data_IF_189447473495
#
_entry.id   IF_189447473495
#
_cell.length_a   1.000
_cell.length_b   1.000
_cell.length_c   1.000
_cell.angle_alpha   90.00
_cell.angle_beta   90.00
_cell.angle_gamma   90.00
#
_symmetry.space_group_name_H-M   'P 1'
#
loop_
_entity.id
_entity.type
_entity.pdbx_description
1 polymer ?
#
# COMPACT_ATOMS: atom_id res chain seq x y z
N UNK A 1 11.53 14.64 -4.36
CA UNK A 1 11.47 13.79 -4.17
C UNK A 1 12.59 12.53 -4.81
N UNK A 2 12.30 11.76 -4.03
CA UNK A 2 13.21 10.16 -4.80
C UNK A 2 12.67 9.61 -6.03
N UNK A 3 11.52 9.03 -5.47
CA UNK A 3 10.44 8.68 -6.60
C UNK A 3 9.10 9.77 -6.61
N UNK A 4 8.66 9.06 -7.95
CA UNK A 4 7.23 9.44 -8.01
C UNK A 4 6.90 8.51 -9.03
N UNK A 5 5.92 7.81 -8.96
CA UNK A 5 5.48 6.22 -9.32
C UNK A 5 3.96 6.40 -9.21
N UNK A 6 3.33 6.40 -10.62
CA UNK A 6 1.86 5.67 -10.85
C UNK A 6 1.29 4.57 -10.37
N UNK A 7 0.65 4.09 -9.70
CA UNK A 7 -0.17 2.88 -9.75
C UNK A 7 -1.35 2.11 -9.79
N UNK A 8 -1.74 1.76 -10.76
CA UNK A 8 -3.32 1.32 -10.82
C UNK A 8 -3.04 -0.34 -9.77
N UNK A 9 -4.07 -0.59 -9.50
CA UNK A 9 -4.54 -1.61 -8.56
C UNK A 9 -5.90 -1.83 -8.53
N UNK A 10 -5.72 -3.28 -8.49
CA UNK A 10 -7.56 -3.68 -8.16
C UNK A 10 -7.01 -4.65 -7.14
N UNK A 11 -8.06 -4.22 -6.00
CA UNK A 11 -8.28 -5.07 -4.63
C UNK A 11 -9.25 -5.75 -5.02
N UNK A 12 -9.11 -7.06 -4.45
CA UNK A 12 -10.46 -8.20 -4.02
C UNK A 12 -11.19 -7.50 -2.64
N UNK A 13 -12.80 -7.45 -2.85
CA UNK A 13 -12.95 -6.87 -1.41
C UNK A 13 -12.52 -8.17 -0.56
N UNK A 14 -12.02 -7.44 0.55
CA UNK A 14 -11.90 -8.28 2.16
C UNK A 14 -13.35 -8.65 3.14
N UNK A 15 -13.68 -8.21 2.64
CA UNK A 15 -14.96 -8.69 3.63
C UNK A 15 -15.55 -10.42 2.83
N UNK A 16 -14.80 -10.76 1.74
CA UNK A 16 -15.20 -12.10 0.79
C UNK A 16 -13.94 -12.77 0.92
N UNK A 17 -13.15 -12.75 1.43
CA UNK A 17 -11.39 -13.50 1.43
C UNK A 17 -11.15 -13.87 2.98
N UNK A 18 -11.75 -15.06 3.22
CA UNK A 18 -11.19 -15.56 4.52
C UNK A 18 -10.00 -16.20 4.13
N UNK A 19 -9.16 -17.48 4.72
CA UNK A 19 -7.99 -18.43 4.93
C UNK A 19 -8.21 -18.99 3.70
N UNK A 20 -9.55 -19.46 3.53
CA UNK A 20 -9.88 -20.91 2.62
C UNK A 20 -9.58 -20.29 1.41
N UNK A 21 -10.30 -19.27 0.86
CA UNK A 21 -10.33 -18.24 0.08
C UNK A 21 -9.01 -17.95 -0.57
N UNK A 22 -8.11 -17.52 0.15
CA UNK A 22 -6.77 -17.09 0.28
C UNK A 22 -5.90 -18.22 -0.60
N UNK A 23 -6.06 -18.81 0.71
CA UNK A 23 -5.33 -20.48 -0.19
C UNK A 23 -5.75 -21.11 -1.76
N UNK A 24 -7.29 -20.78 -1.63
CA UNK A 24 -7.88 -21.43 -3.22
C UNK A 24 -7.08 -20.50 -4.06
N UNK A 25 -7.60 -19.36 -3.92
CA UNK A 25 -6.64 -18.28 -4.80
C UNK A 25 -5.07 -18.55 -5.06
N UNK A 26 -4.11 -18.37 -4.00
CA UNK A 26 -3.01 -18.88 -4.16
C UNK A 26 -2.65 -20.47 -5.31
N UNK A 27 -3.42 -21.52 -4.71
CA UNK A 27 -3.31 -22.65 -5.86
C UNK A 27 -3.61 -22.20 -6.96
N UNK A 28 -5.25 -21.96 -7.38
CA UNK A 28 -4.82 -21.34 -8.65
C UNK A 28 -4.15 -20.01 -9.54
N UNK A 29 -3.60 -19.43 -9.07
CA UNK A 29 -2.23 -18.95 -9.74
C UNK A 29 -1.09 -19.72 -9.93
N UNK A 30 -0.67 -20.45 -8.87
CA UNK A 30 -0.02 -21.09 -9.27
C UNK A 30 0.03 -22.28 -10.24
N UNK A 31 -1.14 -22.47 -10.41
CA UNK A 31 -1.39 -23.61 -11.26
C UNK A 31 -1.92 -22.87 -13.52
N UNK A 32 -1.85 -21.58 -12.84
CA UNK A 32 -1.53 -20.65 -14.14
C UNK A 32 -0.19 -19.98 -14.41
N UNK A 33 0.75 -21.00 -13.34
CA UNK A 33 1.88 -20.46 -13.86
C UNK A 33 2.70 -19.39 -13.41
N UNK A 34 2.25 -18.62 -12.47
CA UNK A 34 2.41 -17.24 -11.55
C UNK A 34 3.72 -18.30 -10.12
N UNK A 35 4.61 -17.27 -10.19
CA UNK A 35 5.87 -18.12 -9.29
C UNK A 35 5.81 -17.02 -8.40
N UNK A 36 6.37 -17.32 -7.32
CA UNK A 36 6.53 -16.68 -6.01
C UNK A 36 8.17 -16.04 -6.37
N UNK A 37 8.08 -14.48 -6.52
CA UNK A 37 8.55 -13.22 -6.71
C UNK A 37 9.73 -12.91 -5.60
N UNK A 38 8.88 -12.88 -4.77
CA UNK A 38 9.67 -12.24 -3.43
C UNK A 38 8.28 -12.42 -2.14
N UNK A 39 8.90 -12.67 -0.94
CA UNK A 39 8.43 -12.77 0.36
C UNK A 39 9.01 -11.88 1.41
N UNK A 40 8.20 -11.04 2.13
CA UNK A 40 8.06 -9.88 2.33
C UNK A 40 7.45 -9.39 4.02
N UNK A 41 8.21 -9.04 4.56
CA UNK A 41 8.05 -8.48 5.86
C UNK A 41 7.22 -6.85 5.79
N UNK A 42 6.42 -6.20 5.99
CA UNK A 42 5.97 -4.85 6.08
C UNK A 42 5.25 -4.26 7.06
N UNK A 43 5.97 -3.02 7.69
CA UNK A 43 5.21 -1.97 8.69
C UNK A 43 5.11 -0.88 7.97
N UNK A 44 3.81 -0.58 8.18
CA UNK A 44 3.27 0.61 7.22
C UNK A 44 2.63 1.44 8.77
N UNK A 45 3.21 2.84 8.69
CA UNK A 45 2.52 3.38 9.98
C UNK A 45 1.82 4.66 9.42
N UNK A 46 1.02 5.22 9.72
CA UNK A 46 0.24 6.39 9.47
C UNK A 46 0.13 7.08 10.93
N UNK A 47 1.09 8.44 10.95
CA UNK A 47 0.88 9.16 12.18
C UNK A 47 -0.70 10.31 11.85
N UNK A 48 -1.00 10.25 12.96
CA UNK A 48 -2.14 11.21 13.27
C UNK A 48 -1.72 12.76 13.56
N UNK A 49 -1.40 13.61 12.77
CA UNK A 49 -0.88 14.87 13.17
C UNK A 49 -1.67 16.29 12.55
N UNK A 50 -2.09 17.39 13.02
CA UNK A 50 -2.84 18.07 13.04
C UNK A 50 -1.98 18.78 11.38
N UNK A 51 -2.12 19.01 10.20
CA UNK A 51 -1.65 19.45 9.57
C UNK A 51 -0.82 18.34 8.51
N UNK A 52 -0.76 17.28 8.99
CA UNK A 52 -0.08 15.82 7.96
C UNK A 52 -1.73 15.44 7.30
N UNK A 53 -1.09 14.79 6.29
CA UNK A 53 -1.70 14.51 5.09
C UNK A 53 -2.47 12.82 5.52
N UNK A 54 -3.55 12.48 5.87
CA UNK A 54 -3.81 11.11 6.20
C UNK A 54 -3.42 10.24 5.15
N UNK A 55 -2.99 10.70 4.05
CA UNK A 55 -2.18 9.82 2.50
C UNK A 55 -0.98 9.85 2.95
N UNK A 56 -0.28 10.49 3.82
CA UNK A 56 1.58 9.98 4.56
C UNK A 56 1.67 9.27 5.38
N UNK A 57 2.36 8.11 4.78
CA UNK A 57 2.50 7.18 5.60
C UNK A 57 4.22 6.93 5.99
N UNK A 58 4.78 6.29 6.74
CA UNK A 58 5.97 5.60 6.75
C UNK A 58 5.96 3.93 6.68
N UNK A 59 6.60 3.65 5.94
CA UNK A 59 6.96 2.05 5.38
C UNK A 59 8.76 1.82 6.06
N UNK A 60 8.40 0.51 6.19
CA UNK A 60 9.76 -0.42 7.04
C UNK A 60 9.63 -1.91 6.05
N UNK A 61 10.73 -2.21 5.23
CA UNK A 61 10.36 -3.42 4.53
C UNK A 61 11.80 -4.40 4.84
N UNK A 62 12.13 -4.15 6.12
CA UNK A 62 13.39 -4.78 6.40
C UNK A 62 13.31 -5.59 7.98
N UNK A 63 12.38 -6.73 8.20
CA UNK A 63 12.38 -7.36 9.56
C UNK A 63 13.27 -7.36 10.89
N UNK A 64 14.50 -7.06 10.24
CA UNK A 64 15.44 -6.33 11.60
C UNK A 64 15.01 -4.49 12.15
N UNK A 65 14.47 -4.32 10.83
CA UNK A 65 14.27 -2.63 11.17
C UNK A 65 13.23 -2.71 11.69
N UNK A 66 12.03 -3.29 11.08
CA UNK A 66 10.88 -3.83 12.15
C UNK A 66 11.15 -3.73 13.49
N UNK A 67 12.07 -4.95 13.99
CA UNK A 67 11.87 -5.51 15.05
C UNK A 67 12.80 -4.65 15.93
N UNK A 68 14.02 -3.89 15.59
CA UNK A 68 14.71 -2.57 16.22
C UNK A 68 13.79 -1.76 16.20
N UNK A 69 12.51 -1.07 15.67
CA UNK A 69 11.44 -0.16 15.73
C UNK A 69 10.46 -0.51 16.66
N UNK A 70 9.82 -1.98 16.90
CA UNK A 70 9.32 -2.24 17.85
C UNK A 70 9.48 -2.46 19.08
N UNK A 71 10.75 -2.21 19.80
CA UNK A 71 11.61 -2.44 20.97
C UNK A 71 11.64 -1.24 21.40
N UNK A 72 11.94 -0.02 20.40
CA UNK A 72 12.65 0.96 20.79
C UNK A 72 11.58 2.42 20.40
N UNK A 73 10.54 1.98 19.74
CA UNK A 73 9.37 3.31 18.72
C UNK A 73 10.71 4.52 18.48
N UNK A 74 11.60 4.40 18.19
CA UNK A 74 12.51 5.56 17.25
C UNK A 74 12.81 4.86 15.50
N UNK A 75 12.33 6.09 15.36
CA UNK A 75 12.48 5.79 13.60
C UNK A 75 14.31 5.87 13.02
N UNK A 76 14.66 4.63 12.88
CA UNK A 76 15.95 4.86 12.27
C UNK A 76 16.13 5.50 10.84
N UNK A 77 17.27 6.74 10.37
CA UNK A 77 17.39 7.13 9.42
C UNK A 77 18.54 5.90 9.01
N UNK A 78 17.90 5.20 7.78
CA UNK A 78 18.17 3.99 7.22
C UNK A 78 17.29 3.99 6.06
N UNK A 79 17.62 3.65 4.69
CA UNK A 79 17.21 3.58 3.45
C UNK A 79 16.41 2.68 3.86
N UNK A 80 16.16 1.63 4.44
CA UNK A 80 14.70 0.64 4.76
C UNK A 80 13.54 1.62 5.43
N UNK A 81 13.89 2.74 5.72
CA UNK A 81 12.36 3.35 6.11
C UNK A 81 11.95 4.57 5.01
N UNK A 82 11.22 4.11 4.52
CA UNK A 82 10.48 5.31 3.40
C UNK A 82 9.10 6.13 3.89
N UNK A 83 9.36 6.86 3.40
CA UNK A 83 8.76 8.36 3.82
C UNK A 83 7.53 8.31 2.27
N UNK A 84 6.51 7.82 2.57
CA UNK A 84 5.64 7.68 1.27
C UNK A 84 4.47 9.06 1.50
N UNK A 85 4.10 9.82 0.45
CA UNK A 85 2.64 10.41 0.33
C UNK A 85 1.94 9.37 -1.23
N UNK A 86 0.75 8.79 -0.58
CA UNK A 86 -0.05 8.32 -1.70
C UNK A 86 -1.21 8.75 -2.24
N UNK A 87 -1.25 9.24 -2.96
CA UNK A 87 -2.24 10.18 -3.48
C UNK A 87 -3.08 9.58 -4.49
N UNK A 88 -4.67 9.77 -4.46
CA UNK A 88 -5.32 9.11 -5.30
C UNK A 88 -5.60 10.63 -6.69
N UNK A 89 -5.44 9.79 -7.95
CA UNK A 89 -5.49 10.09 -9.09
C UNK A 89 -7.29 10.27 -9.87
N UNK A 90 -7.85 9.60 -8.92
CA UNK A 90 -9.20 9.26 -9.41
C UNK A 90 -10.46 10.60 -8.54
N UNK A 91 -10.96 10.63 -9.52
CA UNK A 91 -12.31 11.98 -9.23
C UNK A 91 -13.08 11.78 -9.89
N UNK A 92 -14.19 11.77 -8.49
CA UNK A 92 -15.49 11.48 -9.06
C UNK A 92 -16.06 12.88 -10.09
N UNK A 93 -17.92 12.93 -10.57
CA UNK A 93 -18.33 13.34 -11.31
C UNK A 93 -18.23 14.94 -10.90
N UNK A 94 -18.06 15.44 -9.50
CA UNK A 94 -18.18 16.82 -8.91
C UNK A 94 -16.15 17.43 -9.09
N UNK A 95 -15.32 16.51 -9.53
CA UNK A 95 -13.68 16.34 -9.49
C UNK A 95 -13.15 16.44 -8.16
N UNK A 96 -13.98 16.10 -7.48
CA UNK A 96 -13.44 15.65 -5.78
C UNK A 96 -12.76 14.38 -5.72
N UNK A 97 -11.42 14.33 -5.07
CA UNK A 97 -10.44 13.36 -5.38
C UNK A 97 -11.66 11.81 -4.55
N UNK A 98 -11.46 11.20 -4.95
CA UNK A 98 -12.31 9.49 -4.47
C UNK A 98 -10.89 8.43 -4.25
N UNK A 99 -11.08 7.78 -3.42
CA UNK A 99 -10.00 6.74 -2.94
C UNK A 99 -9.60 5.68 -3.77
N UNK A 100 -10.79 5.06 -4.23
CA UNK A 100 -11.30 4.03 -5.38
C UNK A 100 -12.34 3.88 -5.70
N UNK A 101 -12.86 3.46 -7.22
CA UNK A 101 -13.80 2.87 -7.63
C UNK A 101 -14.37 1.34 -7.44
N UNK A 102 -15.27 1.08 -7.11
CA UNK A 102 -16.02 0.14 -5.98
C UNK A 102 -16.86 -1.06 -7.71
N UNK A 103 -16.43 -1.96 -7.62
CA UNK A 103 -17.31 -2.45 -8.60
C UNK A 103 -17.94 -3.89 -7.95
N UNK A 104 -19.50 -3.04 -7.52
CA UNK A 104 -19.87 -4.01 -6.85
C UNK A 104 -20.34 -5.72 -7.30
N UNK A 105 -20.51 -5.67 -8.82
CA UNK A 105 -21.37 -7.19 -9.13
C UNK A 105 -19.93 -8.00 -9.07
N UNK A 106 -18.98 -7.82 -9.07
CA UNK A 106 -17.29 -8.54 -9.27
C UNK A 106 -16.80 -8.46 -7.84
N UNK A 107 -17.02 -8.05 -6.49
CA UNK A 107 -16.68 -7.61 -5.75
C UNK A 107 -14.75 -7.09 -5.53
N UNK A 108 -14.70 -6.31 -6.06
CA UNK A 108 -13.35 -5.45 -6.28
C UNK A 108 -13.12 -4.27 -6.19
N UNK A 109 -12.15 -3.46 -6.08
CA UNK A 109 -12.34 -2.32 -6.24
C UNK A 109 -10.99 -1.96 -7.07
N UNK A 110 -10.33 -0.44 -8.11
CA UNK A 110 -10.03 -0.16 -8.71
C UNK A 110 -9.76 0.90 -7.86
N UNK A 111 -8.04 1.67 -7.73
CA UNK A 111 -7.82 2.72 -7.60
C UNK A 111 -6.24 3.07 -8.51
N UNK A 112 -6.36 4.23 -9.17
CA UNK A 112 -4.93 4.83 -9.60
C UNK A 112 -4.39 6.20 -8.57
N UNK A 113 -3.82 5.40 -8.15
CA UNK A 113 -2.26 6.28 -6.90
C UNK A 113 -1.15 6.92 -7.36
N UNK A 114 -0.80 7.89 -7.18
CA UNK A 114 0.85 8.36 -7.33
C UNK A 114 0.94 8.30 -6.12
N UNK A 115 2.74 7.91 -5.77
CA UNK A 115 3.05 7.39 -4.71
C UNK A 115 4.17 8.26 -5.08
N UNK A 116 4.53 9.29 -3.94
CA UNK A 116 5.71 10.20 -3.71
C UNK A 116 6.39 9.80 -2.67
N UNK A 117 7.97 9.23 -3.14
CA UNK A 117 9.24 9.14 -1.82
C UNK A 117 9.59 10.79 -1.38
N UNK A 118 9.26 11.16 -0.16
CA UNK A 118 9.49 12.35 0.48
C UNK A 118 11.41 11.95 1.13
N UNK A 119 11.97 12.87 1.11
CA UNK A 119 12.71 12.91 1.29
C UNK A 119 13.03 13.66 3.15
N UNK A 120 14.30 13.59 3.82
CA UNK A 120 14.18 14.33 5.53
C UNK A 120 14.29 15.66 5.01
N UNK A 121 14.54 16.37 3.89
CA UNK A 121 14.35 17.82 3.78
C UNK A 121 12.73 18.12 3.67
N UNK A 122 11.93 17.29 3.05
CA UNK A 122 11.02 17.47 3.10
C UNK A 122 10.30 18.29 4.32
N UNK A 123 9.08 19.12 4.61
CA UNK A 123 8.53 20.30 5.65
C UNK A 123 8.03 19.17 6.16
N UNK A 124 6.55 18.52 5.79
CA UNK A 124 6.11 17.29 5.86
C UNK A 124 6.65 16.16 7.08
N UNK A 125 7.64 15.60 6.25
CA UNK A 125 8.87 14.79 7.39
C UNK A 125 9.52 15.87 8.77
N UNK A 126 9.68 16.30 8.27
CA UNK A 126 10.51 17.53 9.41
C UNK A 126 9.31 17.48 10.72
N UNK A 127 8.08 18.01 10.29
CA UNK A 127 7.18 17.96 10.98
C UNK A 127 6.87 16.89 11.80
N UNK A 128 6.60 15.59 11.47
CA UNK A 128 6.26 13.98 12.00
C UNK A 128 6.78 13.87 12.76
N UNK A 129 8.51 14.12 12.31
CA UNK A 129 9.71 13.49 13.27
C UNK A 129 9.43 14.25 14.61
N UNK A 130 9.62 15.54 14.81
CA UNK A 130 9.52 16.18 15.64
C UNK A 130 8.33 15.56 16.68
N UNK A 131 7.21 15.43 15.87
CA UNK A 131 5.83 14.98 16.89
C UNK A 131 5.98 13.06 17.22
N UNK A 132 7.18 12.45 16.49
CA UNK A 132 7.00 11.18 16.17
C UNK A 132 7.20 10.63 17.41
N UNK A 133 7.34 10.82 19.00
CA UNK A 133 7.00 10.45 19.92
C UNK A 133 5.81 10.30 20.78
N UNK A 134 4.85 11.51 20.48
CA UNK A 134 4.14 11.59 20.85
C UNK A 134 2.50 11.67 20.07
N UNK A 135 2.66 11.59 19.03
CA UNK A 135 1.38 11.85 18.31
C UNK A 135 0.86 10.07 18.40
N UNK A 136 -0.44 10.30 18.05
CA UNK A 136 -0.53 8.82 17.98
C UNK A 136 -0.90 8.31 16.28
N UNK A 137 -0.88 7.23 16.42
CA UNK A 137 -0.31 6.04 14.86
C UNK A 137 -0.85 5.05 14.86
N UNK A 138 -1.53 4.69 13.28
CA UNK A 138 -2.20 3.28 13.54
C UNK A 138 -0.97 2.52 12.50
N UNK A 139 -1.00 1.24 12.42
CA UNK A 139 -0.08 0.23 12.55
C UNK A 139 -0.58 -0.81 11.30
N UNK A 140 -0.15 -0.94 10.09
CA UNK A 140 -0.33 -2.15 10.08
C UNK A 140 0.80 -3.36 9.42
N UNK A 141 1.08 -4.24 9.83
CA UNK A 141 1.93 -4.78 9.61
C UNK A 141 1.20 -6.27 8.78
N UNK A 142 2.10 -6.41 7.59
CA UNK A 142 1.81 -7.44 6.94
C UNK A 142 3.04 -8.31 6.68
N UNK A 143 2.42 -9.56 6.15
CA UNK A 143 3.29 -10.44 5.49
C UNK A 143 2.87 -10.53 4.18
N UNK A 144 3.79 -10.28 2.87
CA UNK A 144 3.09 -10.17 1.81
C UNK A 144 4.28 -11.15 0.52
N UNK A 145 3.51 -11.86 0.21
CA UNK A 145 4.10 -12.66 -1.34
C UNK A 145 3.52 -12.03 -2.37
N UNK A 146 4.66 -12.07 -3.35
CA UNK A 146 4.35 -11.11 -4.32
C UNK A 146 4.60 -12.36 -5.51
N UNK A 147 3.33 -12.36 -6.71
CA UNK A 147 3.50 -13.67 -7.60
C UNK A 147 3.64 -13.06 -8.86
N UNK A 148 4.56 -13.31 -10.05
CA UNK A 148 4.60 -13.12 -11.50
C UNK A 148 4.44 -14.15 -12.18
N UNK A 149 4.03 -13.57 -13.46
CA UNK A 149 3.84 -15.21 -14.54
C UNK A 149 4.89 -14.18 -15.83
N UNK A 150 5.63 -15.15 -15.82
CA UNK A 150 6.12 -14.75 -17.66
C UNK A 150 5.59 -13.96 -18.83
N UNK A 151 4.10 -15.11 -18.96
CA UNK A 151 2.93 -14.45 -19.52
C UNK A 151 1.99 -13.61 -19.49
N UNK A 152 2.59 -13.17 -18.29
CA UNK A 152 1.72 -11.47 -17.79
C UNK A 152 3.02 -10.72 -17.10
N UNK A 153 3.90 -10.03 -18.09
CA UNK A 153 5.14 -9.55 -17.35
C UNK A 153 4.90 -8.31 -16.70
N UNK A 154 3.83 -7.61 -17.08
CA UNK A 154 3.28 -6.02 -16.59
C UNK A 154 2.01 -6.41 -15.12
N UNK A 155 2.12 -7.43 -14.56
CA UNK A 155 1.29 -7.96 -13.88
C UNK A 155 1.48 -8.70 -12.40
N UNK A 156 1.74 -7.80 -11.40
CA UNK A 156 2.01 -8.42 -10.24
C UNK A 156 0.92 -8.65 -9.22
N UNK A 157 0.93 -10.03 -8.83
CA UNK A 157 -0.39 -10.32 -7.36
C UNK A 157 0.26 -10.13 -6.31
N UNK A 158 -0.15 -9.37 -5.60
CA UNK A 158 -0.13 -9.45 -4.12
C UNK A 158 -0.93 -10.04 -3.42
N UNK A 159 -0.16 -10.65 -2.31
CA UNK A 159 -1.01 -11.72 -1.80
C UNK A 159 -0.65 -11.38 0.10
N UNK A 160 -1.45 -10.94 0.83
CA UNK A 160 -0.56 -10.72 2.09
C UNK A 160 -1.90 -10.94 3.46
N UNK A 161 -1.01 -10.95 4.49
CA UNK A 161 -1.84 -11.23 5.33
C UNK A 161 -1.40 -10.16 6.38
N UNK A 162 -2.64 -9.93 6.82
CA UNK A 162 -2.79 -8.11 7.09
C UNK A 162 -2.71 -7.88 8.64
N UNK A 163 -2.46 -7.38 9.89
CA UNK A 163 -3.07 -7.05 11.51
C UNK A 163 -2.84 -5.88 11.06
N UNK A 164 -3.49 -4.79 11.92
CA UNK A 164 -3.62 -3.86 11.98
C UNK A 164 -4.91 -3.55 12.87
N UNK A 165 -4.56 -2.12 13.48
CA UNK A 165 -5.27 -1.69 14.27
C UNK A 165 -5.85 -0.31 13.67
N UNK A 166 -7.05 -0.11 13.91
CA UNK A 166 -8.13 1.05 13.98
C UNK A 166 -7.46 2.33 14.57
N UNK A 167 -8.51 3.65 13.78
CA UNK A 167 -8.19 4.82 13.93
C UNK A 167 -8.40 5.17 15.37
N UNK A 168 -9.71 3.97 15.73
CA UNK A 168 -10.09 4.06 17.42
C UNK A 168 -9.56 3.61 18.65
N UNK A 169 -8.18 2.73 17.86
CA UNK A 169 -7.13 2.26 18.48
C UNK A 169 -5.50 2.55 18.11
N UNK A 170 -5.53 4.25 17.83
CA UNK A 170 -4.49 4.73 17.51
C UNK A 170 -3.71 4.66 19.07
N UNK A 171 -2.71 4.43 18.82
CA UNK A 171 -1.68 4.40 20.19
C UNK A 171 -0.01 5.31 20.08
N UNK A 172 0.35 5.55 20.86
CA UNK A 172 1.83 6.11 20.11
C UNK A 172 3.25 5.24 20.65
N UNK A 173 2.89 4.07 20.77
CA UNK A 173 3.84 3.07 20.34
C UNK A 173 3.24 1.93 19.32
N UNK A 174 4.23 0.80 18.89
CA UNK A 174 3.79 0.11 18.50
C UNK A 174 3.32 -1.52 19.12
N UNK A 175 4.36 -1.31 20.67
CA UNK A 175 3.86 -2.17 21.72
C UNK A 175 2.32 -1.81 22.09
N UNK A 176 2.01 -0.64 22.19
CA UNK A 176 0.70 -0.67 22.82
C UNK A 176 -0.33 -0.54 22.04
N UNK A 177 -0.24 -0.75 20.72
CA UNK A 177 -1.53 -0.78 19.94
C UNK A 177 -1.90 -2.27 19.77
N UNK A 178 -0.90 -3.14 20.45
CA UNK A 178 -1.48 -4.99 20.31
C UNK A 178 -1.48 -5.52 18.88
N UNK A 179 -0.81 -4.62 17.81
CA UNK A 179 -1.26 -5.04 16.32
C UNK A 179 -1.18 -7.00 16.03
N UNK A 180 0.25 -7.23 16.91
CA UNK A 180 0.32 -8.58 16.58
C UNK A 180 -0.74 -9.71 17.12
N UNK A 181 -1.50 -9.08 17.87
CA UNK A 181 -2.32 -9.81 18.31
C UNK A 181 -3.73 -9.66 17.77
N UNK A 182 -3.60 -8.87 16.66
CA UNK A 182 -5.01 -8.24 15.85
C UNK A 182 -5.35 -9.40 15.33
N UNK A 183 -7.09 -9.61 14.58
CA UNK A 183 -7.30 -10.44 13.90
C UNK A 183 -6.11 -10.79 12.17
N UNK A 184 -6.13 -11.96 11.54
CA UNK A 184 -5.35 -11.49 10.37
C UNK A 184 -6.47 -11.64 9.25
N UNK A 185 -6.44 -10.22 8.44
CA UNK A 185 -7.39 -10.06 7.40
C UNK A 185 -6.11 -10.25 6.41
N UNK A 186 -6.94 -10.85 5.07
CA UNK A 186 -6.73 -11.45 4.11
C UNK A 186 -6.59 -10.91 3.02
N UNK A 187 -5.83 -10.31 1.77
CA UNK A 187 -5.79 -8.96 0.91
C UNK A 187 -5.41 -9.79 -0.27
N UNK A 188 -5.95 -9.43 -1.50
CA UNK A 188 -5.06 -9.76 -2.74
C UNK A 188 -5.45 -8.65 -3.67
N UNK A 189 -4.08 -8.31 -3.96
CA UNK A 189 -3.63 -6.98 -4.38
C UNK A 189 -3.30 -7.56 -6.22
N UNK A 190 -3.87 -7.25 -7.19
CA UNK A 190 -3.71 -7.03 -8.47
C UNK A 190 -3.01 -5.49 -9.16
N UNK A 191 -1.37 -5.47 -9.38
CA UNK A 191 -1.33 -4.25 -9.82
C UNK A 191 -0.48 -4.42 -11.27
N UNK A 192 -0.47 -3.44 -11.73
CA UNK A 192 -0.04 -3.19 -13.34
C UNK A 192 1.37 -2.37 -12.82
N UNK A 193 2.31 -3.47 -13.01
CA UNK A 193 3.94 -2.85 -12.93
C UNK A 193 4.47 -2.27 -14.80
N UNK A 194 4.74 -1.22 -14.40
CA UNK A 194 5.33 -0.58 -15.68
C UNK A 194 6.32 -1.37 -16.20
N UNK A 195 5.79 -1.88 -17.33
CA UNK A 195 6.85 -3.01 -17.59
C UNK A 195 8.15 -2.38 -18.67
N UNK A 196 8.97 -2.69 -18.81
CA UNK A 196 9.90 -2.60 -19.87
C UNK A 196 9.30 -2.36 -21.68
N UNK A 197 8.08 -1.87 -21.31
CA UNK A 197 7.47 -2.01 -22.61
C UNK A 197 8.13 -0.47 -23.32
N UNK A 198 8.86 -0.02 -24.45
CA UNK A 198 8.44 0.95 -24.80
C UNK A 198 7.41 0.99 -25.77
N UNK A 199 6.48 1.54 -25.17
CA UNK A 199 5.33 1.69 -25.51
C UNK A 199 5.90 3.17 -26.90
N UNK A 200 6.16 3.29 -27.64
CA UNK A 200 5.79 4.65 -28.08
C UNK A 200 5.02 5.62 -27.79
N UNK A 201 5.29 6.92 -27.58
CA UNK A 201 3.39 7.47 -27.02
C UNK A 201 2.91 7.67 -28.13
N UNK A 202 1.76 6.21 -28.59
CA UNK A 202 0.38 6.86 -29.17
C UNK A 202 -0.47 8.04 -28.41
N UNK A 203 -0.25 8.81 -29.32
CA UNK A 203 -1.03 10.17 -28.66
C UNK A 203 -2.61 9.60 -29.05
N UNK A 204 -3.55 9.35 -28.04
CA UNK A 204 -4.91 9.20 -28.05
C UNK A 204 -5.43 10.12 -28.40
N UNK A 205 -5.86 10.14 -29.82
CA UNK A 205 -6.56 11.16 -29.97
C UNK A 205 -7.99 11.57 -29.15
N UNK A 206 -8.07 12.36 -28.19
CA UNK A 206 -8.86 12.88 -27.86
C UNK A 206 -10.17 13.10 -28.85
N UNK A 207 -11.28 11.90 -28.58
CA UNK A 207 -12.43 12.44 -29.53
C UNK A 207 -13.16 13.18 -28.74
N UNK A 208 -12.94 14.30 -29.19
CA UNK A 208 -14.26 15.51 -28.36
C UNK A 208 -15.72 15.09 -29.15
N UNK A 209 -16.52 14.78 -28.01
CA UNK A 209 -17.74 13.92 -28.25
C UNK A 209 -19.06 15.00 -29.00
N UNK A 210 -19.53 14.88 -30.10
CA UNK A 210 -20.17 15.64 -30.99
C UNK A 210 -21.51 15.89 -30.02
N UNK A 211 -21.98 17.04 -30.22
CA UNK A 211 -23.19 17.77 -30.06
C UNK A 211 -24.63 16.96 -30.04
#
# INVERSE_FOLDING_TARGET
>A
PKSNIIEFEIRMDQSKIGKVEYNNIFKALYQHGFTIDTTEYLLKIQPNISGVSSDYRIVMDNLATIQGYCQSNVLPDIPQVTHLLKRSLLQDKHKKSIRSIKNAGFGFRSSIQQEIELTDKNDTVRSVMKQWSTCLKTFRYLHRTSLTCPDFPNIRIDMSEVRMNTKRHERTSFKESNVLTSPISYEVEIEVVPGKVDIPPKEVPFRQGDK
#
